data_IF_565202911213
#
_entry.id   IF_565202911213
#
_cell.length_a   1.000
_cell.length_b   1.000
_cell.length_c   1.000
_cell.angle_alpha   90.00
_cell.angle_beta   90.00
_cell.angle_gamma   90.00
#
_symmetry.space_group_name_H-M   'P 1'
#
loop_
_entity.id
_entity.type
_entity.pdbx_description
1 polymer ?
#
# COMPACT_ATOMS: atom_id res chain seq x y z
N UNK A 1 13.28 -22.92 -10.98
CA UNK A 1 13.98 -22.61 -10.10
C UNK A 1 13.60 -22.64 -8.67
N UNK A 2 13.98 -23.14 -7.64
CA UNK A 2 13.30 -22.86 -6.00
C UNK A 2 14.23 -21.69 -5.80
N UNK A 3 13.03 -20.88 -5.05
CA UNK A 3 13.01 -19.20 -4.56
C UNK A 3 14.10 -19.49 -3.24
N UNK A 4 14.65 -18.44 -3.23
CA UNK A 4 16.27 -18.05 -2.44
C UNK A 4 16.00 -18.57 -0.52
N UNK A 5 14.93 -18.51 -0.65
CA UNK A 5 14.08 -18.48 0.75
C UNK A 5 13.36 -19.82 0.93
N UNK A 6 13.37 -20.62 -0.06
CA UNK A 6 12.55 -21.59 -0.49
C UNK A 6 10.95 -21.74 -0.19
N UNK A 7 10.19 -20.72 0.09
CA UNK A 7 8.93 -20.43 -0.06
C UNK A 7 8.74 -21.45 -1.66
N UNK A 8 7.29 -21.74 -1.85
CA UNK A 8 6.65 -22.29 -2.81
C UNK A 8 5.75 -20.51 -3.37
N UNK A 9 5.33 -20.97 -5.14
CA UNK A 9 5.10 -19.78 -6.09
C UNK A 9 3.54 -18.82 -5.34
N UNK A 10 3.48 -19.71 -4.36
CA UNK A 10 2.05 -19.00 -3.90
C UNK A 10 2.02 -18.67 -2.77
N UNK A 11 3.04 -18.20 -2.27
CA UNK A 11 3.79 -18.33 -0.27
C UNK A 11 3.81 -16.74 -0.47
N UNK A 12 3.64 -16.22 -0.02
CA UNK A 12 4.38 -14.62 0.64
C UNK A 12 4.78 -14.60 2.13
N UNK A 13 6.04 -13.39 1.89
CA UNK A 13 6.88 -13.30 2.56
C UNK A 13 6.06 -13.47 4.81
N UNK A 14 6.68 -13.39 5.46
CA UNK A 14 5.92 -13.00 6.55
C UNK A 14 5.49 -11.66 7.01
N UNK A 15 4.38 -11.42 7.19
CA UNK A 15 4.06 -10.14 7.25
C UNK A 15 3.41 -9.34 8.88
N UNK A 16 3.37 -8.64 9.32
CA UNK A 16 3.57 -7.94 10.30
C UNK A 16 3.18 -6.44 10.39
N UNK A 17 1.91 -6.10 11.13
CA UNK A 17 1.60 -4.83 11.65
C UNK A 17 2.08 -4.95 13.31
N UNK A 18 2.85 -3.74 13.55
CA UNK A 18 2.95 -3.18 14.22
C UNK A 18 2.20 -1.93 14.58
N UNK A 19 0.83 -1.93 15.16
CA UNK A 19 0.50 -0.56 15.44
C UNK A 19 1.20 0.64 16.49
N UNK A 20 0.22 1.64 16.45
CA UNK A 20 0.83 2.69 17.68
C UNK A 20 2.74 3.03 17.68
N UNK A 21 3.01 3.24 16.06
CA UNK A 21 4.19 2.83 16.41
C UNK A 21 5.16 4.39 16.60
N UNK A 22 4.55 5.24 16.62
CA UNK A 22 4.61 6.72 16.67
C UNK A 22 2.94 6.98 17.30
N UNK A 23 3.32 8.82 17.47
CA UNK A 23 2.20 9.56 18.24
C UNK A 23 1.40 9.89 16.89
N UNK A 24 1.19 9.63 16.10
CA UNK A 24 0.47 10.80 15.12
C UNK A 24 -0.88 9.59 15.03
N UNK A 25 -2.20 10.17 14.92
CA UNK A 25 -3.40 9.90 14.99
C UNK A 25 -3.89 8.34 14.23
N UNK A 26 -2.95 7.69 13.00
CA UNK A 26 -2.81 6.57 12.70
C UNK A 26 -1.32 6.30 12.81
N UNK A 27 -0.73 4.89 13.26
CA UNK A 27 0.82 5.07 12.97
C UNK A 27 1.33 3.02 13.10
N UNK A 28 1.51 3.15 12.12
CA UNK A 28 1.56 1.22 11.64
C UNK A 28 3.21 1.13 11.11
N UNK A 29 3.98 0.58 11.88
CA UNK A 29 5.30 -0.33 11.18
C UNK A 29 4.65 -1.58 10.43
N UNK A 30 4.27 -1.72 9.30
CA UNK A 30 4.19 -2.64 8.47
C UNK A 30 5.79 -3.34 7.55
N UNK A 31 5.87 -4.43 7.84
CA UNK A 31 6.83 -5.52 7.14
C UNK A 31 6.32 -6.52 6.72
N UNK A 32 7.13 -6.91 5.63
CA UNK A 32 7.08 -7.71 4.69
C UNK A 32 8.61 -8.56 4.21
N UNK A 33 8.72 -9.44 5.08
CA UNK A 33 9.66 -9.95 4.99
C UNK A 33 10.83 -9.10 5.37
N UNK A 34 11.60 -8.77 4.78
CA UNK A 34 12.74 -7.88 5.20
C UNK A 34 12.50 -6.08 5.00
N UNK A 35 11.21 -5.96 3.83
CA UNK A 35 10.44 -4.92 3.75
C UNK A 35 10.48 -4.10 4.82
N UNK A 36 10.16 -2.97 5.21
CA UNK A 36 9.80 -2.13 6.34
C UNK A 36 9.19 -1.10 5.47
N UNK A 37 8.15 -0.23 6.15
CA UNK A 37 7.28 0.93 5.52
C UNK A 37 6.54 1.44 6.96
N UNK A 38 7.21 2.67 7.10
CA UNK A 38 6.86 3.18 8.03
C UNK A 38 5.36 4.10 7.97
N UNK A 39 3.92 4.10 8.38
CA UNK A 39 2.51 4.21 7.82
C UNK A 39 2.28 5.01 8.84
N UNK A 40 2.19 6.70 8.37
CA UNK A 40 1.42 7.18 9.33
C UNK A 40 0.16 8.07 8.63
N UNK A 41 -1.04 8.38 9.53
CA UNK A 41 -1.96 9.18 9.38
C UNK A 41 -2.17 10.21 10.28
N UNK A 42 -2.09 11.47 9.72
CA UNK A 42 -2.46 12.85 10.54
C UNK A 42 -3.79 13.68 9.85
N UNK A 43 -4.66 13.52 11.23
CA UNK A 43 -5.87 14.64 11.22
C UNK A 43 -5.44 15.73 10.70
N UNK A 44 -6.01 16.66 9.59
CA UNK A 44 -6.21 18.14 10.00
C UNK A 44 -7.72 18.67 9.21
N UNK A 45 -8.13 19.50 10.25
CA UNK A 45 -9.22 19.89 10.74
C UNK A 45 -9.48 21.23 9.52
N UNK A 46 -8.92 20.77 8.49
CA UNK A 46 -8.83 21.37 7.25
C UNK A 46 -9.41 20.52 5.56
N UNK A 47 -9.87 21.09 4.96
CA UNK A 47 -9.73 20.64 3.26
C UNK A 47 -8.91 21.45 2.16
N UNK A 48 -8.17 20.61 0.99
CA UNK A 48 -8.05 21.94 0.52
C UNK A 48 -8.31 22.58 -0.36
N UNK A 49 -7.54 23.64 -0.71
CA UNK A 49 -8.55 25.38 -0.67
C UNK A 49 -9.21 25.02 -2.23
N UNK A 50 -9.30 23.97 -2.99
CA UNK A 50 -9.95 23.54 -4.18
C UNK A 50 -11.56 23.00 -4.04
N UNK A 51 -11.18 22.53 -2.83
CA UNK A 51 -12.84 22.04 -1.99
C UNK A 51 -13.35 23.14 -1.45
N UNK A 52 -13.10 24.24 -1.05
CA UNK A 52 -13.76 25.19 -0.35
C UNK A 52 -14.92 25.62 -1.05
N UNK A 53 -15.92 25.75 -0.14
CA UNK A 53 -17.52 26.09 0.04
C UNK A 53 -17.80 25.33 -1.05
N UNK A 54 -17.53 24.13 -1.38
CA UNK A 54 -18.25 22.61 -2.20
C UNK A 54 -19.04 21.65 -1.30
N UNK A 55 -18.66 22.01 0.31
CA UNK A 55 -19.53 20.96 1.08
C UNK A 55 -19.39 19.25 0.48
N UNK A 56 -17.85 19.43 -0.09
CA UNK A 56 -17.90 17.78 -0.45
C UNK A 56 -17.50 16.79 0.86
N UNK A 57 -17.81 17.13 2.14
CA UNK A 57 -16.98 15.93 2.79
C UNK A 57 -15.65 16.53 3.36
N UNK A 58 -15.02 15.03 3.61
CA UNK A 58 -13.40 15.07 4.02
C UNK A 58 -12.67 15.09 2.30
N UNK A 59 -11.11 14.83 3.01
CA UNK A 59 -10.48 14.52 1.49
C UNK A 59 -8.99 13.37 2.30
N UNK A 60 -8.73 13.20 1.35
CA UNK A 60 -7.38 12.07 1.49
C UNK A 60 -6.26 11.93 0.50
N UNK A 61 -5.11 12.59 0.95
CA UNK A 61 -4.12 12.60 0.56
C UNK A 61 -2.57 11.47 0.55
N UNK A 62 -1.94 10.84 0.07
CA UNK A 62 -0.74 10.23 0.21
C UNK A 62 -0.02 10.66 -0.32
N UNK A 63 1.21 10.42 0.52
CA UNK A 63 2.96 10.83 0.27
C UNK A 63 3.66 9.54 0.57
N UNK A 64 4.64 9.60 -0.29
CA UNK A 64 5.56 8.32 -0.49
C UNK A 64 6.93 8.48 -0.21
N UNK A 65 7.69 8.38 0.53
CA UNK A 65 9.28 8.49 0.54
C UNK A 65 9.77 6.82 0.60
N UNK A 66 11.62 7.19 0.14
CA UNK A 66 12.23 6.16 0.53
C UNK A 66 13.78 6.94 1.57
N UNK A 67 13.65 6.45 3.13
CA UNK A 67 14.97 6.83 3.62
C UNK A 67 16.13 6.41 2.32
N UNK A 68 17.00 7.08 2.44
CA UNK A 68 18.43 7.40 1.61
C UNK A 68 19.22 6.14 1.65
N UNK A 69 19.08 5.20 3.05
CA UNK A 69 19.58 4.04 3.65
C UNK A 69 18.52 2.49 3.56
N UNK A 70 17.46 2.73 2.89
CA UNK A 70 16.40 1.80 2.47
C UNK A 70 16.56 0.66 1.38
N UNK A 71 17.85 1.01 0.87
CA UNK A 71 18.31 -0.08 -0.33
C UNK A 71 19.87 0.47 -0.32
N UNK A 72 20.31 -0.74 -1.47
CA UNK A 72 21.78 -0.55 -1.55
C UNK A 72 21.69 -0.43 -3.50
N UNK A 73 22.64 0.60 -4.10
CA UNK A 73 23.13 1.73 -3.23
C UNK A 73 22.03 2.43 -2.60
N UNK A 74 22.70 3.82 -2.11
CA UNK A 74 22.28 4.65 -1.06
C UNK A 74 21.44 5.75 -2.41
N UNK A 75 20.64 5.86 -1.85
CA UNK A 75 19.56 6.80 -2.36
C UNK A 75 19.81 8.52 -1.85
N UNK A 76 19.35 9.09 -2.72
CA UNK A 76 19.80 10.92 -2.29
C UNK A 76 18.37 11.20 -1.96
N UNK A 77 17.83 11.69 -1.02
CA UNK A 77 16.65 11.86 -0.48
C UNK A 77 15.97 13.51 -1.57
N UNK A 78 14.75 12.60 -1.90
CA UNK A 78 13.72 13.56 -2.34
C UNK A 78 13.63 15.17 -1.53
N UNK A 79 13.45 15.85 -2.48
CA UNK A 79 12.83 17.29 -2.61
C UNK A 79 14.17 17.88 -1.82
N UNK A 80 15.24 17.86 -1.70
CA UNK A 80 16.57 18.17 -1.36
C UNK A 80 17.54 18.71 -2.24
N UNK A 81 17.93 20.41 -2.21
CA UNK A 81 18.25 20.82 -3.50
C UNK A 81 17.62 21.85 -4.03
N UNK A 82 16.32 21.24 -4.42
CA UNK A 82 15.99 21.68 -5.60
C UNK A 82 15.44 20.85 -7.04
N UNK A 83 15.47 19.39 -6.24
CA UNK A 83 15.25 18.02 -7.01
C UNK A 83 13.74 17.22 -6.77
N UNK A 84 13.34 17.46 -7.46
CA UNK A 84 11.47 17.39 -7.77
C UNK A 84 11.83 15.95 -6.97
N UNK A 85 10.73 15.40 -6.46
CA UNK A 85 10.09 13.77 -6.61
C UNK A 85 10.87 13.17 -7.47
N UNK A 86 11.30 11.83 -7.42
CA UNK A 86 11.50 11.10 -8.79
C UNK A 86 10.26 10.48 -9.10
N UNK A 87 10.27 10.14 -10.31
CA UNK A 87 8.99 9.83 -10.96
C UNK A 87 8.32 8.69 -10.50
N UNK A 88 9.22 7.77 -9.63
CA UNK A 88 8.92 6.20 -9.56
C UNK A 88 8.00 6.65 -7.65
N UNK A 89 8.64 8.02 -7.07
CA UNK A 89 7.33 8.13 -5.72
C UNK A 89 6.54 9.35 -5.96
N UNK A 90 6.72 9.60 -6.95
CA UNK A 90 5.18 10.02 -7.56
C UNK A 90 4.17 9.44 -8.06
N UNK A 91 4.46 8.86 -8.43
CA UNK A 91 3.59 7.62 -9.12
C UNK A 91 3.09 6.58 -7.30
N UNK A 92 3.93 6.43 -7.33
CA UNK A 92 3.11 5.10 -5.78
C UNK A 92 2.63 5.94 -4.82
N UNK A 93 3.11 6.78 -4.77
CA UNK A 93 2.30 8.25 -3.63
C UNK A 93 1.07 8.37 -4.40
N UNK A 94 0.71 8.54 -5.61
CA UNK A 94 -0.96 8.45 -6.26
C UNK A 94 -1.63 7.53 -6.39
N UNK A 95 -1.25 5.98 -6.21
CA UNK A 95 -1.47 4.83 -6.26
C UNK A 95 -2.07 4.45 -5.11
N UNK A 96 -1.13 4.90 -3.59
CA UNK A 96 -1.56 4.89 -2.38
C UNK A 96 -3.23 5.62 -2.23
N UNK A 97 -2.61 6.58 -2.55
CA UNK A 97 -3.68 7.95 -2.29
C UNK A 97 -4.77 7.35 -3.28
N UNK A 98 -4.98 6.80 -4.46
CA UNK A 98 -6.74 5.93 -5.22
C UNK A 98 -7.05 5.16 -4.25
N UNK A 99 -6.15 4.15 -3.63
CA UNK A 99 -6.44 2.81 -3.31
C UNK A 99 -7.40 2.99 -2.41
N UNK A 100 -6.86 4.09 -1.04
CA UNK A 100 -7.28 4.58 0.02
C UNK A 100 -8.86 5.35 -0.49
N UNK A 101 -8.76 6.17 -1.53
CA UNK A 101 -9.71 6.81 -1.62
C UNK A 101 -10.99 5.56 -1.94
N UNK A 102 -10.60 4.67 -2.43
CA UNK A 102 -11.67 3.74 -3.39
C UNK A 102 -12.53 3.00 -1.76
N UNK A 103 -11.53 2.92 -0.13
CA UNK A 103 -11.77 2.17 0.73
C UNK A 103 -12.35 3.31 1.67
N UNK A 104 -12.83 4.05 1.47
CA UNK A 104 -13.80 5.27 2.52
C UNK A 104 -14.64 5.96 1.42
N UNK A 105 -15.85 6.24 2.35
CA UNK A 105 -16.65 7.06 1.83
C UNK A 105 -16.35 8.99 2.41
N UNK A 106 -15.48 9.62 1.65
CA UNK A 106 -15.23 10.97 1.87
C UNK A 106 -16.44 11.99 2.13
N UNK A 107 -17.66 11.32 1.29
CA UNK A 107 -18.72 12.49 1.80
C UNK A 107 -19.29 12.48 2.92
N UNK A 108 -18.94 10.94 3.92
CA UNK A 108 -19.32 10.78 5.19
C UNK A 108 -18.43 11.21 5.92
N UNK A 109 -17.28 11.92 5.76
CA UNK A 109 -16.18 12.54 6.64
C UNK A 109 -16.88 14.04 6.70
N UNK A 110 -16.41 14.69 7.94
CA UNK A 110 -16.39 16.12 8.20
C UNK A 110 -15.29 16.51 7.24
N UNK A 111 -15.44 18.23 7.14
CA UNK A 111 -14.22 19.15 6.52
C UNK A 111 -13.13 18.59 7.02
N UNK A 112 -12.23 17.42 6.79
CA UNK A 112 -11.21 17.15 7.22
C UNK A 112 -10.33 16.10 5.95
N UNK A 113 -8.99 17.05 6.45
CA UNK A 113 -8.17 15.52 5.20
C UNK A 113 -7.21 14.73 6.17
N UNK A 114 -6.52 13.82 5.43
CA UNK A 114 -6.28 12.50 5.94
C UNK A 114 -4.93 12.73 5.27
N UNK A 115 -3.53 12.94 5.81
CA UNK A 115 -2.50 12.98 5.35
C UNK A 115 -2.01 11.70 5.64
N UNK A 116 -1.58 10.71 4.52
CA UNK A 116 -0.87 9.42 4.84
C UNK A 116 0.01 9.22 4.72
N UNK A 117 1.40 9.31 5.35
CA UNK A 117 2.74 9.05 5.37
C UNK A 117 3.17 7.90 5.09
N UNK A 118 3.51 7.44 4.00
CA UNK A 118 4.17 5.95 3.73
C UNK A 118 6.09 6.27 3.98
N UNK A 119 6.92 5.62 4.79
CA UNK A 119 8.25 6.08 4.40
C UNK A 119 8.76 4.65 4.55
N UNK A 120 9.21 4.34 3.66
CA UNK A 120 10.43 3.11 3.47
C UNK A 120 11.39 2.96 4.21
N UNK A 121 11.50 2.37 5.07
CA UNK A 121 13.07 2.09 5.99
C UNK A 121 13.60 1.18 5.51
N UNK A 122 13.18 -0.15 4.89
CA UNK A 122 14.18 -0.92 4.80
C UNK A 122 13.67 -1.70 2.92
N UNK A 123 14.22 -2.15 2.30
CA UNK A 123 13.49 -2.31 0.79
C UNK A 123 14.08 -3.65 0.48
N UNK A 124 13.00 -4.36 0.24
CA UNK A 124 13.53 -5.96 -0.36
C UNK A 124 12.79 -6.48 -1.20
N UNK A 125 11.93 -5.53 -2.31
CA UNK A 125 10.52 -5.98 -2.98
C UNK A 125 9.34 -5.61 -2.07
N UNK A 126 8.15 -5.28 -2.94
CA UNK A 126 6.91 -5.30 -2.70
C UNK A 126 6.87 -4.02 -1.68
N UNK A 127 7.32 -2.70 -1.90
CA UNK A 127 7.43 -1.74 -1.38
C UNK A 127 6.09 -0.95 -1.07
N UNK A 128 5.69 -0.67 -2.41
CA UNK A 128 3.93 -0.11 -2.48
C UNK A 128 3.47 -1.26 -2.18
N UNK A 129 3.20 -2.18 -2.02
CA UNK A 129 2.05 -2.71 -1.50
C UNK A 129 2.22 -3.35 -0.27
N UNK A 130 3.01 -3.10 0.40
CA UNK A 130 3.31 -3.25 1.77
C UNK A 130 2.76 -1.96 2.41
N UNK A 131 3.09 -0.63 1.71
CA UNK A 131 2.89 0.60 1.91
C UNK A 131 1.15 0.79 2.21
N UNK A 132 0.38 0.41 1.18
CA UNK A 132 -0.73 -0.04 1.02
C UNK A 132 -1.29 -0.28 2.11
N UNK A 133 -0.62 -1.71 2.43
CA UNK A 133 -1.24 -2.54 3.31
C UNK A 133 -1.79 -2.19 4.58
N UNK A 134 -0.45 -1.40 4.85
CA UNK A 134 -0.15 -0.75 6.25
C UNK A 134 -0.72 0.56 6.51
N UNK A 135 -0.72 1.30 5.25
CA UNK A 135 -1.35 2.50 5.43
C UNK A 135 -2.87 2.92 5.39
N UNK A 136 -3.35 1.31 4.96
CA UNK A 136 -4.96 1.18 5.46
C UNK A 136 -4.92 0.97 6.74
N UNK A 137 -4.44 -0.39 7.42
CA UNK A 137 -4.12 -0.51 9.07
C UNK A 137 -4.19 1.06 9.84
N UNK A 138 -3.29 1.97 9.59
CA UNK A 138 -2.85 3.25 9.76
C UNK A 138 -4.58 4.17 10.09
N UNK A 139 -5.11 4.25 8.50
CA UNK A 139 -5.74 5.16 8.49
C UNK A 139 -7.36 4.59 9.11
N UNK A 140 -7.29 2.68 9.52
CA UNK A 140 -8.54 2.90 10.51
C UNK A 140 -7.97 3.33 11.41
N UNK A 141 -6.98 3.26 12.29
CA UNK A 141 -6.36 4.09 13.58
C UNK A 141 -6.83 5.25 13.72
N UNK A 142 -6.42 5.87 12.58
CA UNK A 142 -6.94 7.21 12.37
C UNK A 142 -8.67 7.62 12.74
N UNK A 143 -9.35 6.57 12.39
CA UNK A 143 -10.37 6.76 12.13
C UNK A 143 -11.04 6.71 13.34
N UNK A 144 -10.61 5.22 14.11
CA UNK A 144 -11.12 5.24 15.22
C UNK A 144 -11.00 6.08 16.50
N UNK A 145 -9.59 7.22 16.26
CA UNK A 145 -9.11 8.04 16.70
C UNK A 145 -10.28 9.24 16.58
N UNK A 146 -10.72 9.09 15.33
CA UNK A 146 -11.66 10.65 14.86
C UNK A 146 -12.98 10.09 15.51
N UNK A 147 -13.44 8.98 15.64
CA UNK A 147 -14.96 8.78 16.50
C UNK A 147 -14.62 8.75 17.81
N UNK A 148 -13.61 8.24 18.46
CA UNK A 148 -13.57 8.32 19.99
C UNK A 148 -13.50 10.36 20.44
N UNK A 149 -12.98 11.00 19.33
CA UNK A 149 -13.08 12.52 19.33
C UNK A 149 -14.46 12.73 19.12
N UNK A 150 -15.24 11.95 18.50
CA UNK A 150 -16.66 12.30 18.54
C UNK A 150 -16.90 13.32 16.99
N UNK A 151 -15.97 12.99 16.43
CA UNK A 151 -15.85 14.31 15.17
C UNK A 151 -16.72 13.56 13.53
N UNK A 152 -16.76 12.16 13.24
CA UNK A 152 -17.16 11.21 12.67
C UNK A 152 -18.81 11.40 12.68
N UNK A 153 -19.48 12.01 12.26
CA UNK A 153 -20.58 11.82 11.85
C UNK A 153 -21.75 9.83 11.87
N UNK A 154 -20.87 9.65 10.89
CA UNK A 154 -20.81 8.50 10.86
C UNK A 154 -19.69 7.22 10.56
N UNK A 155 -19.28 6.07 11.05
CA UNK A 155 -18.18 5.47 10.01
C UNK A 155 -18.18 5.42 9.05
N UNK A 156 -16.68 5.74 8.06
CA UNK A 156 -17.07 6.11 6.66
C UNK A 156 -16.28 5.00 5.88
N UNK A 157 -15.41 4.20 6.31
CA UNK A 157 -14.63 2.93 5.85
C UNK A 157 -15.86 2.24 5.59
N UNK A 158 -15.37 1.87 4.12
CA UNK A 158 -16.79 1.14 3.36
C UNK A 158 -16.03 -0.61 2.84
N UNK A 159 -15.06 -0.31 3.29
CA UNK A 159 -14.35 -2.27 3.69
C UNK A 159 -12.65 -1.48 3.43
N UNK A 160 -12.38 -3.20 3.78
CA UNK A 160 -10.78 -3.33 4.10
C UNK A 160 -10.13 -3.18 2.04
N UNK A 161 -8.98 -3.00 2.07
CA UNK A 161 -8.45 -2.82 0.72
C UNK A 161 -6.87 -3.77 1.06
N UNK A 162 -6.69 -4.65 0.47
CA UNK A 162 -5.33 -5.18 0.20
C UNK A 162 -4.54 -5.16 -1.08
N UNK A 163 -3.01 -5.48 -1.38
CA UNK A 163 -2.10 -4.99 -1.89
C UNK A 163 -1.24 -6.30 -2.21
N UNK A 164 -0.81 -7.04 -3.34
CA UNK A 164 0.50 -7.86 -3.24
C UNK A 164 0.97 -7.29 -4.69
N UNK A 165 2.50 -7.83 -4.93
CA UNK A 165 3.05 -7.88 -5.92
C UNK A 165 2.88 -9.53 -6.15
N UNK A 166 2.91 -9.53 -7.61
CA UNK A 166 2.60 -11.22 -8.57
C UNK A 166 3.28 -11.03 -9.91
N UNK A 167 4.43 -11.64 -10.34
CA UNK A 167 5.05 -11.68 -11.63
C UNK A 167 5.25 -13.13 -12.03
N UNK A 168 6.21 -12.59 -13.64
CA UNK A 168 6.54 -14.00 -13.96
C UNK A 168 8.08 -14.60 -13.81
N UNK A 169 8.63 -15.54 -13.04
CA UNK A 169 9.85 -15.53 -13.06
C UNK A 169 10.10 -16.68 -13.74
N UNK A 170 11.21 -17.05 -14.74
CA UNK A 170 11.70 -17.92 -15.15
C UNK A 170 10.09 -18.68 -15.46
N UNK A 171 9.74 -17.99 -16.57
CA UNK A 171 7.80 -18.73 -17.07
C UNK A 171 7.38 -19.14 -16.00
N UNK A 172 7.57 -18.58 -14.23
CA UNK A 172 6.77 -19.56 -13.56
C UNK A 172 5.54 -18.38 -13.05
N UNK A 173 3.87 -18.57 -12.37
CA UNK A 173 3.83 -16.92 -11.42
C UNK A 173 3.65 -17.31 -10.41
N UNK A 174 4.35 -16.10 -9.56
CA UNK A 174 5.21 -15.97 -7.78
C UNK A 174 4.28 -14.70 -7.34
N UNK A 175 3.87 -15.14 -6.47
CA UNK A 175 3.64 -13.84 -5.25
C UNK A 175 4.57 -13.30 -4.59
N UNK A 176 4.01 -12.25 -4.03
CA UNK A 176 5.59 -11.62 -3.04
C UNK A 176 6.81 -11.30 -3.51
N UNK A 177 6.97 -10.83 -4.76
CA UNK A 177 8.07 -10.91 -5.22
C UNK A 177 9.22 -10.23 -4.49
N UNK A 178 10.79 -10.62 -3.76
CA UNK A 178 11.48 -9.86 -3.07
C UNK A 178 12.22 -9.44 -3.73
N UNK A 179 13.33 -8.53 -3.95
CA UNK A 179 13.75 -7.81 -4.74
C UNK A 179 15.03 -8.41 -5.89
N UNK A 180 15.61 -9.83 -5.81
CA UNK A 180 16.49 -10.26 -6.45
C UNK A 180 14.92 -10.70 -7.74
N UNK A 181 13.79 -11.38 -7.52
CA UNK A 181 12.71 -12.08 -7.79
C UNK A 181 12.24 -11.21 -8.87
N UNK A 182 11.77 -9.79 -8.30
CA UNK A 182 11.71 -8.44 -8.78
C UNK A 182 12.22 -8.12 -10.13
N UNK A 183 13.90 -7.90 -9.48
CA UNK A 183 14.86 -7.32 -10.34
C UNK A 183 14.79 -8.29 -12.21
N UNK A 184 14.62 -9.88 -11.68
CA UNK A 184 14.80 -10.81 -12.45
C UNK A 184 13.44 -10.95 -13.41
N UNK A 185 12.65 -10.93 -13.00
CA UNK A 185 11.15 -11.09 -13.44
C UNK A 185 11.11 -10.63 -15.06
N UNK A 186 9.91 -11.71 -15.64
CA UNK A 186 9.81 -11.22 -16.77
C UNK A 186 8.49 -10.30 -17.13
N UNK A 187 7.85 -10.41 -16.14
CA UNK A 187 6.68 -9.55 -15.58
C UNK A 187 6.62 -9.30 -14.40
N UNK A 188 6.48 -8.17 -13.75
CA UNK A 188 5.72 -7.50 -12.66
C UNK A 188 4.49 -7.07 -12.61
N UNK A 189 3.47 -7.43 -11.77
CA UNK A 189 2.06 -6.59 -11.59
C UNK A 189 1.97 -6.42 -10.10
N UNK A 190 1.64 -5.02 -9.78
CA UNK A 190 0.72 -5.14 -8.64
C UNK A 190 -0.50 -5.01 -8.60
N UNK A 191 -1.32 -5.92 -7.95
CA UNK A 191 -3.21 -5.99 -8.00
C UNK A 191 -3.47 -5.64 -6.38
N UNK A 192 -4.14 -4.81 -6.16
CA UNK A 192 -5.44 -4.31 -5.52
C UNK A 192 -6.48 -4.83 -5.52
N UNK A 193 -6.98 -5.22 -4.50
CA UNK A 193 -8.62 -5.58 -4.24
C UNK A 193 -8.90 -4.93 -3.07
N UNK A 194 -10.59 -4.89 -3.41
CA UNK A 194 -11.31 -4.55 -2.35
C UNK A 194 -11.46 -6.05 -1.96
N UNK A 195 -12.31 -5.38 -0.29
CA UNK A 195 -12.43 -6.95 0.34
C UNK A 195 -13.62 -8.34 -0.11
N UNK A 196 -14.46 -7.89 -1.12
CA UNK A 196 -14.97 -8.55 -1.86
C UNK A 196 -14.43 -9.33 -2.79
N UNK A 197 -13.41 -9.10 -3.30
CA UNK A 197 -11.84 -9.89 -4.31
C UNK A 197 -12.19 -9.05 -5.22
N UNK A 198 -13.12 -7.77 -5.07
CA UNK A 198 -13.28 -6.95 -6.66
C UNK A 198 -11.88 -6.37 -6.97
N UNK A 199 -11.48 -6.09 -7.95
CA UNK A 199 -9.84 -5.23 -8.34
C UNK A 199 -10.42 -3.97 -8.29
N UNK A 200 -9.09 -3.44 -7.48
CA UNK A 200 -9.22 -1.67 -7.79
C UNK A 200 -8.38 -1.34 -8.68
N UNK A 201 -7.19 -1.81 -8.81
CA UNK A 201 -5.93 -1.83 -9.82
C UNK A 201 -5.08 -3.04 -10.12
N UNK A 202 -4.74 -2.81 -11.28
CA UNK A 202 -4.07 -3.54 -11.59
C UNK A 202 -3.05 -3.23 -12.70
N UNK A 203 -1.74 -3.00 -12.02
CA UNK A 203 -0.62 -2.14 -12.80
C UNK A 203 0.60 -2.89 -12.60
N UNK A 204 1.03 -2.82 -14.43
CA UNK A 204 2.57 -3.26 -14.20
C UNK A 204 2.47 -3.34 -15.30
N UNK A 205 4.01 -4.02 -16.21
CA UNK A 205 4.37 -4.04 -17.80
C UNK A 205 5.19 -5.52 -18.00
N UNK A 206 5.43 -5.82 -18.79
CA UNK A 206 6.28 -6.74 -19.68
C UNK A 206 7.83 -6.29 -18.97
N UNK A 207 8.62 -6.58 -18.39
CA UNK A 207 9.88 -6.28 -18.38
C UNK A 207 11.11 -7.05 -19.44
N UNK A 208 10.90 -8.03 -19.81
CA UNK A 208 11.77 -9.22 -20.59
C UNK A 208 11.24 -9.59 -21.41
N UNK A 209 9.46 -9.80 -21.75
CA UNK A 209 8.83 -10.37 -23.15
C UNK A 209 7.06 -10.28 -22.67
N UNK A 210 6.59 -9.72 -23.66
CA UNK A 210 5.12 -9.66 -23.60
C UNK A 210 4.42 -11.58 -22.81
N UNK A 211 3.37 -11.20 -22.25
CA UNK A 211 2.56 -12.11 -21.36
C UNK A 211 1.63 -12.35 -22.36
N UNK A 212 0.80 -13.76 -21.71
CA UNK A 212 -0.38 -13.78 -22.96
C UNK A 212 -1.43 -13.74 -21.35
N UNK A 213 -2.65 -13.61 -22.12
CA UNK A 213 -3.71 -13.68 -21.13
C UNK A 213 -3.90 -14.75 -20.18
N UNK A 214 -3.59 -16.10 -20.41
CA UNK A 214 -3.58 -17.12 -19.45
C UNK A 214 -2.63 -16.88 -18.67
N UNK A 215 -1.46 -16.18 -18.69
CA UNK A 215 -0.15 -15.89 -17.94
C UNK A 215 -0.70 -14.88 -16.87
N UNK A 216 -1.39 -13.47 -17.43
CA UNK A 216 -2.37 -12.75 -16.87
C UNK A 216 -3.08 -13.32 -15.54
N UNK A 217 -3.91 -14.14 -15.98
CA UNK A 217 -4.83 -14.80 -15.07
C UNK A 217 -4.65 -15.60 -13.95
N UNK A 218 -3.38 -16.41 -14.14
CA UNK A 218 -2.86 -17.16 -13.62
C UNK A 218 -2.15 -16.23 -12.03
N UNK A 219 -1.25 -14.82 -13.21
CA UNK A 219 -0.99 -14.33 -12.14
C UNK A 219 -1.74 -13.53 -11.05
N UNK A 220 -2.84 -12.95 -11.70
CA UNK A 220 -4.54 -12.47 -10.82
C UNK A 220 -5.17 -13.35 -10.30
N UNK A 221 -5.37 -14.44 -10.70
CA UNK A 221 -5.69 -15.80 -9.41
C UNK A 221 -4.99 -16.34 -8.24
N UNK A 222 -3.38 -15.91 -8.53
CA UNK A 222 -2.30 -15.86 -7.17
C UNK A 222 -2.79 -14.83 -6.36
N UNK A 223 -2.81 -13.49 -7.21
CA UNK A 223 -3.14 -12.30 -5.96
C UNK A 223 -3.96 -12.06 -5.39
N UNK A 224 -5.31 -12.50 -6.38
CA UNK A 224 -6.80 -12.37 -5.42
C UNK A 224 -6.95 -13.61 -4.09
N UNK A 225 -6.10 -14.49 -4.04
CA UNK A 225 -5.91 -15.17 -2.79
C UNK A 225 -5.08 -14.44 -2.06
N UNK A 226 -3.87 -14.36 -2.60
CA UNK A 226 -2.87 -13.99 -1.35
C UNK A 226 -3.37 -11.99 -0.91
N UNK A 227 -4.01 -11.43 -1.55
CA UNK A 227 -5.06 -10.68 -0.88
C UNK A 227 -6.12 -10.91 0.18
N UNK A 228 -6.58 -12.05 -0.08
CA UNK A 228 -7.88 -12.10 0.96
C UNK A 228 -7.24 -12.92 1.90
N UNK A 229 -6.24 -13.80 2.11
CA UNK A 229 -5.02 -13.44 3.27
C UNK A 229 -4.55 -12.49 3.94
N UNK A 230 -4.27 -11.46 3.03
CA UNK A 230 -3.58 -10.35 3.56
C UNK A 230 -4.61 -9.30 4.34
N UNK A 231 -5.93 -9.33 3.82
CA UNK A 231 -7.01 -8.71 4.51
C UNK A 231 -7.48 -9.63 5.91
N UNK A 232 -7.52 -10.94 5.80
CA UNK A 232 -7.42 -11.52 7.13
C UNK A 232 -6.10 -10.97 8.61
N UNK A 233 -4.74 -10.76 7.96
CA UNK A 233 -3.78 -10.31 8.35
C UNK A 233 -3.93 -8.89 9.07
N UNK A 234 -4.68 -7.97 8.17
CA UNK A 234 -5.02 -6.75 8.65
C UNK A 234 -5.98 -6.68 9.85
N UNK A 235 -7.37 -7.32 9.59
CA UNK A 235 -8.25 -7.86 10.37
C UNK A 235 -7.44 -8.33 11.66
N UNK A 236 -6.93 -9.05 11.64
CA UNK A 236 -6.10 -9.72 13.30
C UNK A 236 -5.55 -8.43 13.59
N UNK A 237 -4.87 -8.09 12.48
CA UNK A 237 -4.06 -6.68 13.65
C UNK A 237 -4.80 -5.60 14.36
N UNK A 238 -5.89 -5.68 13.47
CA UNK A 238 -7.07 -4.77 14.45
C UNK A 238 -7.78 -5.00 15.08
N UNK A 239 -8.19 -6.29 15.58
CA UNK A 239 -8.60 -7.29 16.28
C UNK A 239 -10.07 -7.11 15.71
N UNK A 240 -10.37 -7.45 14.24
CA UNK A 240 -11.44 -7.62 14.12
C UNK A 240 -12.19 -9.00 13.73
#
# INVERSE_FOLDING_TARGET
>A
MARKDNRAPDQYRPIKFTRSFTEAHGSVLAECGKTRVLCTVSVQDQVPQWMYNRHAGGWLTAEYSMLPSAGRPRKPRDGRTGRPLDGRSFEIQRLIGRTLRCAIDLAAMPEATLWVDCDVLSADGGTRTTAINGALVAMYDALLWMEEQRQLPKWPLRGMVSAVSVGLVNGEAMVDLDYHEDSSAEVDLNVVCASDGRLIEVQGAAEKRPYTMAELQQMLDLAQRACADMRKLQEQALGL
#
